data_IF_898558514329
#
_entry.id   IF_898558514329
#
_cell.length_a   1.000
_cell.length_b   1.000
_cell.length_c   1.000
_cell.angle_alpha   90.00
_cell.angle_beta   90.00
_cell.angle_gamma   90.00
#
_symmetry.space_group_name_H-M   'P 1'
#
loop_
_entity.id
_entity.type
_entity.pdbx_description
1 polymer ?
#
# COMPACT_ATOMS: atom_id res chain seq x y z
N UNK A 1 23.15 -4.47 -20.02
CA UNK A 1 22.68 -4.49 -18.96
C UNK A 1 22.62 -5.95 -18.44
N UNK A 2 22.50 -6.09 -17.83
CA UNK A 2 22.45 -8.07 -17.22
C UNK A 2 20.49 -7.82 -16.87
N UNK A 3 20.31 -9.49 -17.39
CA UNK A 3 18.26 -9.44 -17.20
C UNK A 3 18.43 -9.25 -15.51
N UNK A 4 19.23 -9.64 -14.85
CA UNK A 4 19.30 -9.31 -13.13
C UNK A 4 18.92 -7.94 -12.89
N UNK A 5 19.42 -6.84 -13.72
CA UNK A 5 19.92 -5.44 -13.03
C UNK A 5 18.86 -5.06 -13.58
N UNK A 6 18.13 -5.57 -15.13
CA UNK A 6 16.72 -5.16 -15.45
C UNK A 6 15.81 -5.28 -14.14
N UNK A 7 15.51 -6.34 -13.82
CA UNK A 7 14.50 -6.72 -12.51
C UNK A 7 14.63 -5.88 -11.91
N UNK A 8 15.68 -5.22 -11.55
CA UNK A 8 15.57 -4.43 -10.05
C UNK A 8 15.32 -3.29 -10.34
N UNK A 9 15.17 -2.64 -11.49
CA UNK A 9 14.92 -1.15 -11.86
C UNK A 9 13.42 -0.90 -11.77
N UNK A 10 13.12 0.32 -10.89
CA UNK A 10 12.04 1.07 -10.89
C UNK A 10 11.31 1.07 -12.22
N UNK A 11 10.07 0.93 -11.84
CA UNK A 11 9.20 1.27 -13.60
C UNK A 11 9.22 2.25 -13.97
N UNK A 12 9.77 3.77 -13.64
CA UNK A 12 10.41 5.00 -14.82
C UNK A 12 11.76 4.22 -15.36
N UNK A 13 12.43 3.46 -14.73
CA UNK A 13 13.24 2.58 -15.38
C UNK A 13 13.12 1.86 -16.61
N UNK A 14 12.34 0.93 -16.14
CA UNK A 14 12.14 0.00 -17.34
C UNK A 14 11.32 1.02 -18.18
N UNK A 15 10.08 1.37 -18.33
CA UNK A 15 9.97 2.33 -19.20
C UNK A 15 11.07 3.40 -20.19
N UNK A 16 11.92 3.50 -19.68
CA UNK A 16 12.89 4.45 -20.28
C UNK A 16 13.59 3.69 -21.34
N UNK A 17 13.55 2.25 -20.50
CA UNK A 17 14.89 1.63 -21.56
C UNK A 17 13.67 0.91 -22.68
N UNK A 18 12.90 0.51 -22.45
CA UNK A 18 11.94 0.44 -23.43
C UNK A 18 11.60 2.04 -24.49
N UNK A 19 11.62 3.01 -24.26
CA UNK A 19 11.92 4.02 -25.32
C UNK A 19 13.07 4.44 -25.80
N UNK A 20 14.52 3.60 -25.66
CA UNK A 20 15.65 4.18 -25.80
C UNK A 20 15.93 3.35 -26.79
N UNK A 21 14.82 2.06 -26.38
CA UNK A 21 15.66 0.92 -27.48
C UNK A 21 15.32 1.06 -29.11
N UNK A 22 16.34 0.62 -29.84
CA UNK A 22 16.56 1.36 -31.42
C UNK A 22 15.51 -0.17 -32.12
N UNK A 23 16.02 -1.40 -31.37
CA UNK A 23 16.02 -2.94 -32.45
C UNK A 23 14.56 -3.59 -31.40
N UNK A 24 14.00 -3.66 -32.66
CA UNK A 24 12.63 -4.56 -32.31
C UNK A 24 12.86 -5.72 -31.27
N UNK A 25 14.20 -6.41 -31.74
CA UNK A 25 14.66 -7.30 -31.03
C UNK A 25 15.14 -6.73 -28.90
N UNK A 26 15.28 -6.13 -29.18
CA UNK A 26 15.53 -5.42 -27.94
C UNK A 26 14.50 -4.82 -27.10
N UNK A 27 13.66 -4.73 -27.99
CA UNK A 27 12.13 -3.71 -27.36
C UNK A 27 11.50 -5.17 -26.76
N UNK A 28 11.33 -5.91 -27.73
CA UNK A 28 10.66 -7.81 -26.96
C UNK A 28 11.03 -8.26 -26.20
N UNK A 29 12.68 -8.00 -26.07
CA UNK A 29 13.36 -8.82 -24.60
C UNK A 29 13.39 -7.97 -23.74
N UNK A 30 12.96 -6.33 -23.63
CA UNK A 30 12.68 -5.42 -22.73
C UNK A 30 11.28 -5.57 -21.95
N UNK A 31 10.19 -6.08 -22.93
CA UNK A 31 9.07 -6.22 -22.58
C UNK A 31 8.45 -7.39 -22.03
N UNK A 32 9.80 -9.24 -22.64
CA UNK A 32 9.51 -9.98 -21.54
C UNK A 32 9.92 -10.02 -20.30
N UNK A 33 10.76 -8.83 -20.18
CA UNK A 33 11.59 -9.01 -18.82
C UNK A 33 10.43 -8.22 -17.62
N UNK A 34 9.70 -7.14 -18.62
CA UNK A 34 8.74 -6.33 -18.01
C UNK A 34 7.41 -7.12 -17.21
N UNK A 35 6.89 -8.21 -18.13
CA UNK A 35 6.16 -9.42 -18.03
C UNK A 35 6.54 -10.30 -16.72
N UNK A 36 7.80 -10.42 -17.04
CA UNK A 36 8.41 -11.52 -16.38
C UNK A 36 8.11 -10.52 -14.02
N UNK A 37 8.65 -9.40 -14.67
CA UNK A 37 8.73 -8.80 -13.32
C UNK A 37 7.26 -8.35 -12.92
N UNK A 38 6.21 -8.43 -13.50
CA UNK A 38 4.55 -8.14 -13.38
C UNK A 38 3.94 -9.52 -12.31
N UNK A 39 4.35 -10.26 -13.67
CA UNK A 39 4.10 -11.73 -12.90
C UNK A 39 4.58 -12.63 -12.05
N UNK A 40 5.92 -12.13 -10.85
CA UNK A 40 6.94 -12.10 -9.83
C UNK A 40 5.96 -11.24 -9.07
N UNK A 41 5.87 -9.73 -9.17
CA UNK A 41 4.71 -9.63 -8.07
C UNK A 41 3.48 -9.53 -7.86
N UNK A 42 3.15 -9.99 -9.10
CA UNK A 42 1.48 -10.76 -8.97
C UNK A 42 1.25 -12.09 -8.01
N UNK A 43 2.53 -12.97 -8.11
CA UNK A 43 2.45 -14.21 -7.33
C UNK A 43 2.83 -13.98 -6.08
N UNK A 44 3.75 -12.68 -5.90
CA UNK A 44 4.45 -12.37 -3.97
C UNK A 44 3.04 -12.07 -3.65
N UNK A 45 2.15 -10.97 -4.09
CA UNK A 45 1.25 -10.69 -3.83
C UNK A 45 0.05 -11.53 -3.53
N UNK A 46 -0.63 -12.51 -4.30
CA UNK A 46 -1.28 -13.59 -3.94
C UNK A 46 -0.85 -13.89 -2.73
N UNK A 47 0.45 -14.75 -3.32
CA UNK A 47 1.19 -15.45 -1.89
C UNK A 47 1.16 -14.91 -0.17
N UNK A 48 1.33 -13.30 -0.02
CA UNK A 48 1.34 -12.55 0.97
C UNK A 48 -0.17 -12.55 1.46
N UNK A 49 -1.36 -12.42 0.33
CA UNK A 49 -2.50 -12.38 0.72
C UNK A 49 -2.93 -13.78 1.63
N UNK A 50 -2.88 -14.82 0.51
CA UNK A 50 -3.43 -16.04 1.01
C UNK A 50 -2.89 -16.57 2.56
N UNK A 51 -1.37 -15.97 3.00
CA UNK A 51 -0.41 -16.69 4.20
C UNK A 51 -1.29 -15.67 4.77
N UNK A 52 -1.46 -14.49 4.98
CA UNK A 52 -1.84 -13.77 6.09
C UNK A 52 -3.27 -13.84 6.35
N UNK A 53 -4.37 -14.23 5.19
CA UNK A 53 -5.96 -14.85 5.17
C UNK A 53 -5.62 -16.20 6.14
N UNK A 54 -4.57 -17.19 5.65
CA UNK A 54 -4.12 -18.50 6.92
C UNK A 54 -3.76 -18.23 8.30
N UNK A 55 -3.38 -17.12 8.39
CA UNK A 55 -2.65 -16.63 9.99
C UNK A 55 -3.74 -15.90 10.73
N UNK A 56 -4.19 -14.91 9.85
CA UNK A 56 -5.41 -13.81 10.90
C UNK A 56 -6.79 -13.69 10.34
N UNK A 57 -7.30 -15.19 9.58
CA UNK A 57 -8.35 -15.73 9.02
C UNK A 57 -9.15 -14.84 8.24
N UNK A 58 -9.74 -15.55 7.13
CA UNK A 58 -10.27 -15.25 5.95
C UNK A 58 -11.29 -13.70 5.98
N UNK A 59 -11.84 -13.35 7.31
CA UNK A 59 -12.32 -12.03 7.48
C UNK A 59 -10.90 -10.59 7.49
N UNK A 60 -10.13 -10.99 7.90
CA UNK A 60 -8.75 -10.72 7.51
C UNK A 60 -7.89 -10.12 6.67
N UNK A 61 -8.30 -11.04 5.14
CA UNK A 61 -7.98 -11.10 3.66
C UNK A 61 -7.47 -9.58 3.32
N UNK A 62 -8.87 -8.65 3.61
CA UNK A 62 -8.69 -7.44 3.26
C UNK A 62 -7.77 -6.45 3.89
N UNK A 63 -7.12 -7.36 5.02
CA UNK A 63 -5.93 -6.25 5.95
C UNK A 63 -4.75 -6.73 4.99
N UNK A 64 -4.63 -7.65 5.03
CA UNK A 64 -3.63 -8.14 4.43
C UNK A 64 -2.85 -7.65 2.80
N UNK A 65 -4.39 -7.16 1.81
CA UNK A 65 -4.24 -6.14 0.94
C UNK A 65 -4.16 -4.80 1.30
N UNK A 66 -4.34 -4.37 2.04
CA UNK A 66 -4.54 -2.89 2.75
C UNK A 66 -2.80 -2.36 2.95
N UNK A 67 -1.99 -3.41 3.46
CA UNK A 67 -0.98 -3.75 4.07
C UNK A 67 0.17 -3.90 2.97
N UNK A 68 -0.16 -4.56 2.04
CA UNK A 68 0.65 -4.51 0.72
C UNK A 68 0.50 -3.30 -0.20
N UNK A 69 -0.68 -2.76 -0.22
CA UNK A 69 -0.83 -1.82 -0.84
C UNK A 69 -0.26 -0.28 -0.01
N UNK A 70 0.07 -0.37 1.56
CA UNK A 70 1.03 0.87 1.70
C UNK A 70 2.51 0.72 1.63
N UNK A 71 2.80 -0.99 1.94
CA UNK A 71 4.43 -1.61 1.53
C UNK A 71 4.47 -0.71 0.52
N UNK A 72 3.51 -0.96 -0.70
CA UNK A 72 4.49 -0.14 -1.98
C UNK A 72 4.57 1.03 -2.16
N UNK A 73 2.88 2.07 -1.46
CA UNK A 73 3.57 3.28 -1.53
C UNK A 73 4.44 3.62 -0.89
N UNK A 74 4.71 3.04 0.98
CA UNK A 74 6.10 3.74 1.79
C UNK A 74 7.78 3.43 0.84
N UNK A 75 7.75 1.70 0.20
CA UNK A 75 8.59 1.26 -0.25
C UNK A 75 9.64 2.81 -1.05
N UNK A 76 8.79 3.32 -1.89
CA UNK A 76 9.20 4.65 -2.46
C UNK A 76 8.97 5.60 -2.23
N UNK A 77 9.00 5.97 -0.71
CA UNK A 77 8.37 7.24 -0.11
C UNK A 77 10.42 7.63 0.26
N UNK A 78 10.90 8.25 0.28
CA UNK A 78 11.57 8.73 0.68
C UNK A 78 11.65 10.42 1.84
N UNK A 79 11.13 10.37 2.62
CA UNK A 79 10.44 11.06 3.41
C UNK A 79 11.46 12.25 3.70
N UNK A 80 12.84 12.03 3.47
CA UNK A 80 13.77 12.75 3.39
C UNK A 80 13.66 13.47 4.99
N UNK A 81 13.10 13.38 6.22
CA UNK A 81 12.43 13.60 7.25
C UNK A 81 13.67 12.42 7.94
N UNK A 82 13.98 13.00 9.64
CA UNK A 82 15.18 12.35 10.45
C UNK A 82 13.92 11.21 11.16
N UNK A 83 14.77 9.92 11.34
CA UNK A 83 14.75 8.59 11.64
C UNK A 83 13.44 8.43 12.49
N UNK A 84 13.08 9.58 13.96
CA UNK A 84 12.54 9.62 14.85
C UNK A 84 11.16 10.34 14.16
N UNK A 85 11.10 11.04 13.41
CA UNK A 85 10.40 11.86 13.30
C UNK A 85 9.16 11.04 11.82
N UNK A 86 10.57 10.19 10.97
CA UNK A 86 9.65 9.12 10.15
C UNK A 86 8.53 8.08 10.78
N UNK A 87 9.14 7.70 12.18
CA UNK A 87 8.87 6.34 12.87
C UNK A 87 7.24 7.16 13.61
N UNK A 88 7.37 8.41 14.20
CA UNK A 88 6.32 9.17 14.49
C UNK A 88 5.25 9.14 14.00
N UNK A 89 5.29 9.57 12.37
CA UNK A 89 4.49 9.41 11.62
C UNK A 89 4.17 8.15 10.90
N UNK A 90 4.56 7.40 11.02
CA UNK A 90 4.16 5.85 10.60
C UNK A 90 3.28 5.83 11.39
N UNK A 91 3.45 5.69 12.77
CA UNK A 91 2.94 5.60 14.51
C UNK A 91 1.51 6.27 14.01
N UNK A 92 1.57 7.79 13.54
CA UNK A 92 0.07 8.46 13.32
C UNK A 92 -0.77 7.37 12.02
N UNK A 93 -0.11 7.51 11.51
CA UNK A 93 -0.59 6.68 9.84
C UNK A 93 -1.13 5.55 10.39
N UNK A 94 -0.80 4.55 11.34
CA UNK A 94 -1.15 3.18 11.43
C UNK A 94 -2.10 3.51 12.43
N UNK A 95 -2.51 4.41 13.30
CA UNK A 95 -3.50 4.85 14.52
C UNK A 95 -4.64 5.52 13.14
N UNK A 96 -4.07 6.00 12.57
CA UNK A 96 -5.37 6.19 11.39
C UNK A 96 -5.97 5.33 10.71
N UNK A 97 -4.96 4.74 10.08
CA UNK A 97 -5.80 3.35 9.72
C UNK A 97 -6.58 2.31 10.33
N UNK A 98 -6.20 2.07 11.38
CA UNK A 98 -6.74 1.06 12.12
C UNK A 98 -7.90 1.38 13.01
N UNK A 99 -7.98 2.72 13.71
CA UNK A 99 -9.04 2.86 14.47
C UNK A 99 -9.74 4.07 14.26
N UNK A 100 -9.57 4.88 12.79
CA UNK A 100 -10.29 5.80 12.84
C UNK A 100 -11.42 4.57 11.89
N UNK A 101 -11.37 3.94 11.07
CA UNK A 101 -12.46 3.52 10.32
C UNK A 101 -13.61 2.43 11.28
N UNK A 102 -12.84 1.96 12.47
CA UNK A 102 -13.77 1.23 13.59
C UNK A 102 -14.84 2.09 14.25
N UNK A 103 -13.46 2.91 14.67
CA UNK A 103 -14.80 4.68 15.42
C UNK A 103 -15.33 4.89 14.50
N UNK A 104 -15.30 4.93 13.13
CA UNK A 104 -16.63 5.63 12.39
C UNK A 104 -17.68 4.90 12.51
N UNK A 105 -18.09 3.49 12.49
CA UNK A 105 -18.47 2.25 12.48
C UNK A 105 -19.68 2.04 13.55
N UNK A 106 -18.78 2.66 14.59
CA UNK A 106 -19.23 2.43 15.88
C UNK A 106 -19.92 3.67 16.52
N UNK A 107 -19.87 5.23 15.72
CA UNK A 107 -20.84 6.12 15.87
C UNK A 107 -21.74 6.34 15.62
N UNK A 108 -22.20 7.36 16.01
CA UNK A 108 -23.81 8.19 14.93
C UNK A 108 -23.24 8.16 13.58
N UNK A 109 -24.19 8.05 12.28
CA UNK A 109 -23.65 8.41 10.96
C UNK A 109 -23.45 9.30 10.50
N UNK A 110 -23.74 10.41 11.57
CA UNK A 110 -23.14 12.04 11.36
C UNK A 110 -21.67 11.94 11.76
N UNK A 111 -21.60 11.95 13.32
CA UNK A 111 -20.29 11.67 13.88
C UNK A 111 -19.43 10.99 13.13
N UNK A 112 -19.61 9.60 12.58
CA UNK A 112 -18.46 8.46 12.04
C UNK A 112 -18.55 8.98 10.33
N UNK A 113 -19.31 9.88 9.86
CA UNK A 113 -19.31 11.21 8.57
C UNK A 113 -18.09 11.67 8.51
N UNK A 114 -18.04 12.57 9.22
CA UNK A 114 -17.22 13.56 10.11
C UNK A 114 -15.97 13.41 10.22
N UNK A 115 -15.51 12.24 11.39
CA UNK A 115 -14.42 11.46 11.69
C UNK A 115 -13.73 10.78 9.94
N UNK A 116 -14.87 10.25 9.57
CA UNK A 116 -13.94 9.51 8.16
C UNK A 116 -13.66 10.56 7.14
N UNK A 117 -14.29 12.53 7.25
CA UNK A 117 -13.82 13.17 6.35
C UNK A 117 -12.69 13.90 7.08
N UNK A 118 -12.29 14.03 8.17
CA UNK A 118 -11.08 14.40 8.74
C UNK A 118 -9.88 13.51 8.44
N UNK A 119 -10.13 12.17 8.58
CA UNK A 119 -9.06 11.12 8.48
C UNK A 119 -8.72 11.16 7.28
N UNK A 120 -9.80 11.13 6.03
CA UNK A 120 -9.02 11.56 4.63
C UNK A 120 -8.58 12.48 4.26
N UNK A 121 -8.74 13.87 4.98
CA UNK A 121 -7.92 15.00 4.79
C UNK A 121 -6.58 14.84 5.25
N UNK A 122 -6.69 14.37 6.48
CA UNK A 122 -4.94 13.96 6.74
C UNK A 122 -4.70 13.38 5.75
N UNK A 123 -5.01 11.83 5.26
CA UNK A 123 -3.94 11.06 4.62
C UNK A 123 -3.90 11.49 2.97
N UNK A 124 -4.55 12.70 2.87
CA UNK A 124 -4.21 13.49 1.41
C UNK A 124 -3.38 14.39 2.06
N UNK A 125 -3.20 15.29 2.78
CA UNK A 125 -2.56 16.40 3.21
C UNK A 125 -1.02 15.86 3.56
N UNK A 126 -0.87 14.35 4.20
CA UNK A 126 0.48 13.54 3.86
C UNK A 126 0.78 13.77 2.89
N UNK A 127 0.06 12.78 1.87
CA UNK A 127 0.36 13.02 0.87
C UNK A 127 1.23 14.29 -0.42
N UNK A 128 0.15 15.37 0.06
CA UNK A 128 0.49 16.74 -0.54
C UNK A 128 2.29 17.01 -0.37
N UNK A 129 2.49 16.50 0.76
CA UNK A 129 3.83 17.47 0.97
C UNK A 129 5.34 16.40 0.82
N UNK A 130 4.91 15.44 -0.83
CA UNK A 130 5.80 15.02 -1.66
C UNK A 130 5.38 14.68 -2.54
N UNK A 131 4.49 15.37 -3.70
CA UNK A 131 3.20 14.70 -4.68
C UNK A 131 4.21 13.45 -5.91
N UNK A 132 5.71 13.74 -5.69
CA UNK A 132 6.49 12.85 -6.79
C UNK A 132 6.34 11.45 -6.19
N UNK A 133 6.45 11.46 -4.76
CA UNK A 133 6.42 9.91 -4.27
C UNK A 133 5.33 8.96 -3.68
N UNK A 134 4.64 10.04 -3.18
CA UNK A 134 3.31 9.40 -2.24
C UNK A 134 1.79 8.76 -3.21
N UNK A 135 1.74 8.03 -3.87
CA UNK A 135 0.45 8.01 -4.22
C UNK A 135 -0.53 7.50 -3.22
N UNK A 136 -1.24 8.93 -3.15
CA UNK A 136 -2.87 9.57 -2.51
C UNK A 136 -3.73 8.70 -2.30
N UNK A 137 -4.04 8.36 -4.18
CA UNK A 137 -4.83 7.23 -4.10
C UNK A 137 -5.49 5.52 -3.66
N UNK A 138 -4.26 5.02 -3.50
CA UNK A 138 -3.54 3.92 -2.78
C UNK A 138 -4.28 4.28 -1.45
N UNK A 139 -3.51 5.27 -0.66
CA UNK A 139 -4.05 5.53 0.80
C UNK A 139 -5.25 5.37 1.07
N UNK A 140 -5.95 6.56 0.09
CA UNK A 140 -7.28 6.63 0.51
C UNK A 140 -8.24 5.22 0.32
N UNK A 141 -8.27 4.67 -0.67
CA UNK A 141 -8.71 3.18 -1.05
C UNK A 141 -8.43 2.10 -0.27
N UNK A 142 -7.08 1.85 0.58
CA UNK A 142 -6.88 1.43 1.91
C UNK A 142 -7.74 1.71 3.02
N UNK A 143 -7.84 3.19 2.99
CA UNK A 143 -8.60 3.24 4.16
C UNK A 143 -10.04 2.68 3.91
N UNK A 144 -10.84 3.27 2.78
CA UNK A 144 -11.94 2.79 2.68
C UNK A 144 -12.34 1.48 2.18
N UNK A 145 -11.24 0.56 2.56
CA UNK A 145 -11.39 -0.40 2.09
C UNK A 145 -11.71 -1.12 3.80
N UNK A 146 -10.84 -0.70 4.61
CA UNK A 146 -11.13 -1.07 5.90
C UNK A 146 -12.49 -0.29 6.61
N UNK A 147 -12.59 0.43 6.08
CA UNK A 147 -13.77 0.84 6.87
C UNK A 147 -14.93 0.33 5.88
N UNK A 148 -15.45 -0.28 5.10
CA UNK A 148 -15.94 -0.67 4.25
C UNK A 148 -16.15 -2.28 4.82
N UNK A 149 -15.33 -2.88 5.00
CA UNK A 149 -14.98 -4.59 5.57
C UNK A 149 -14.78 -4.04 7.22
N UNK A 150 -15.10 -3.45 8.12
CA UNK A 150 -14.99 -3.41 9.23
C UNK A 150 -15.49 -4.45 10.00
N UNK A 151 -14.54 -5.24 11.54
CA UNK A 151 -14.82 -6.69 12.40
C UNK A 151 -14.79 -5.64 13.28
N UNK A 152 -16.04 -6.97 14.17
CA UNK A 152 -15.77 -6.59 15.33
C UNK A 152 -14.99 -8.20 16.53
N UNK A 153 -14.47 -7.41 18.14
CA UNK A 153 -14.35 -8.75 18.76
C UNK A 153 -13.25 -8.99 18.55
N UNK A 154 -12.93 -10.62 18.34
CA UNK A 154 -11.51 -11.34 18.59
C UNK A 154 -10.81 -10.92 16.87
N UNK A 155 -11.84 -10.83 15.63
CA UNK A 155 -11.58 -10.54 14.44
C UNK A 155 -10.94 -9.21 14.52
N UNK A 156 -11.57 -8.36 14.63
CA UNK A 156 -10.96 -6.64 15.12
C UNK A 156 -9.03 -6.99 15.88
N UNK A 157 -8.90 -7.48 16.94
CA UNK A 157 -7.81 -7.85 17.85
C UNK A 157 -6.92 -8.37 16.69
N UNK A 158 -7.40 -9.03 16.26
CA UNK A 158 -6.36 -10.10 14.87
C UNK A 158 -5.88 -9.54 13.67
N UNK A 159 -7.01 -8.44 13.49
CA UNK A 159 -6.31 -7.48 12.55
C UNK A 159 -5.47 -6.26 13.10
N UNK A 160 -6.06 -5.64 14.62
CA UNK A 160 -4.42 -4.94 14.49
C UNK A 160 -3.31 -5.43 14.67
N UNK A 161 -3.01 -6.70 15.41
CA UNK A 161 -1.50 -7.56 15.03
C UNK A 161 -1.30 -7.61 13.83
N UNK A 162 -2.22 -7.89 13.09
CA UNK A 162 -1.55 -8.35 11.50
C UNK A 162 -1.23 -6.55 10.85
N UNK A 163 -1.81 -5.48 10.95
CA UNK A 163 -1.27 -4.40 10.68
C UNK A 163 0.11 -3.72 11.84
N UNK A 164 0.10 -4.32 12.58
CA UNK A 164 1.42 -4.13 13.39
C UNK A 164 2.57 -4.42 13.05
N UNK A 165 2.62 -6.02 12.37
CA UNK A 165 3.65 -6.96 11.69
C UNK A 165 4.00 -6.60 10.31
#
# INVERSE_FOLDING_TARGET
MTFYQELQLNQAGSKNLLKKSETVKEKSYHILVYLVKIAVTMAFCFLFVTIFSILFGNENSIVGVVVLLCLMVFRNADLGIHTGQSTMLLALFFVIMTVCPHLANQFSPVLGMLLNIAALAVLILFGCHNPSMFNQSTLVLGYLLLYGYDVTGKSYQMRLVGMAL
#
